data_IF_287447412130
#
_entry.id   IF_287447412130
#
_cell.length_a   1.000
_cell.length_b   1.000
_cell.length_c   1.000
_cell.angle_alpha   90.00
_cell.angle_beta   90.00
_cell.angle_gamma   90.00
#
_symmetry.space_group_name_H-M   'P 1'
#
loop_
_entity.id
_entity.type
_entity.pdbx_description
1 polymer ?
#
# COMPACT_ATOMS: atom_id res chain seq x y z
N UNK A 1 25.79 -35.85 10.98
CA UNK A 1 26.03 -37.78 11.48
C UNK A 1 26.90 -38.05 12.88
N UNK A 2 26.13 -38.25 13.89
CA UNK A 2 26.76 -38.50 15.09
C UNK A 2 27.72 -39.47 15.09
N UNK A 3 29.02 -39.67 16.13
CA UNK A 3 29.49 -41.10 16.26
C UNK A 3 29.92 -41.41 17.80
N UNK A 4 29.11 -42.20 18.34
CA UNK A 4 29.84 -42.67 19.43
C UNK A 4 30.67 -43.84 19.80
N UNK A 5 31.76 -43.53 20.56
CA UNK A 5 32.65 -44.62 20.88
C UNK A 5 32.46 -45.52 22.13
N UNK A 6 31.79 -45.86 22.76
CA UNK A 6 31.90 -46.54 23.75
C UNK A 6 32.65 -47.97 24.43
N UNK A 7 33.65 -47.90 24.82
CA UNK A 7 34.33 -49.02 25.15
C UNK A 7 33.81 -49.86 27.06
N UNK A 8 33.27 -51.01 26.66
CA UNK A 8 32.94 -51.79 27.82
C UNK A 8 34.03 -52.20 28.68
N UNK A 9 34.30 -51.67 29.97
CA UNK A 9 35.80 -51.99 30.39
C UNK A 9 35.56 -53.37 31.20
N UNK A 10 34.15 -53.74 31.51
CA UNK A 10 34.57 -55.19 31.88
C UNK A 10 34.40 -56.65 31.29
N UNK A 11 33.82 -56.35 29.69
CA UNK A 11 34.07 -57.08 28.61
C UNK A 11 35.22 -56.95 27.37
N UNK A 12 35.94 -56.14 27.61
CA UNK A 12 36.59 -55.24 26.27
C UNK A 12 35.50 -55.02 25.15
N UNK A 13 34.74 -55.13 25.04
CA UNK A 13 34.18 -54.83 24.08
C UNK A 13 33.90 -53.22 23.69
N UNK A 14 34.44 -52.80 22.25
CA UNK A 14 34.30 -51.66 21.55
C UNK A 14 32.77 -51.81 20.97
N UNK A 15 32.35 -50.67 21.51
CA UNK A 15 30.82 -50.20 20.74
C UNK A 15 30.70 -49.06 20.00
N UNK A 16 30.46 -48.90 18.62
CA UNK A 16 29.92 -47.53 17.82
C UNK A 16 28.70 -47.52 17.39
N UNK A 17 28.01 -46.48 18.44
CA UNK A 17 26.83 -46.22 17.97
C UNK A 17 26.85 -45.01 17.03
N UNK A 18 26.49 -45.05 15.52
CA UNK A 18 25.81 -44.04 14.49
C UNK A 18 24.61 -43.59 14.70
N UNK A 19 24.52 -42.35 14.64
CA UNK A 19 23.08 -41.36 13.95
C UNK A 19 23.30 -41.16 13.11
N UNK A 20 22.03 -41.30 12.54
CA UNK A 20 21.77 -40.87 11.29
C UNK A 20 22.67 -40.97 10.10
N UNK A 21 23.54 -42.26 9.94
CA UNK A 21 23.81 -42.62 8.81
C UNK A 21 24.09 -42.34 7.40
N UNK A 22 24.67 -41.57 6.63
CA UNK A 22 24.04 -42.04 5.31
C UNK A 22 23.82 -43.31 4.86
N UNK A 23 23.16 -43.75 3.60
CA UNK A 23 22.97 -45.16 2.77
C UNK A 23 24.62 -45.34 2.48
N UNK A 24 25.55 -44.24 1.82
CA UNK A 24 27.02 -44.63 1.52
C UNK A 24 27.52 -44.95 2.59
N UNK A 25 27.15 -44.44 3.79
CA UNK A 25 28.58 -44.09 4.50
C UNK A 25 28.11 -45.75 5.37
N UNK A 26 26.66 -45.95 5.77
CA UNK A 26 26.29 -47.83 5.68
C UNK A 26 27.20 -48.71 5.16
N UNK A 27 26.85 -48.34 3.93
CA UNK A 27 27.32 -49.41 3.01
C UNK A 27 29.01 -49.40 3.13
N UNK A 28 29.37 -48.85 2.90
CA UNK A 28 30.76 -48.61 3.15
C UNK A 28 31.35 -49.04 4.37
N UNK A 29 30.62 -48.95 5.74
CA UNK A 29 31.22 -48.80 7.01
C UNK A 29 30.97 -50.70 7.45
N UNK A 30 29.73 -51.09 6.43
CA UNK A 30 29.66 -52.57 6.29
C UNK A 30 30.66 -53.12 5.76
N UNK A 31 31.22 -53.09 4.31
CA UNK A 31 32.03 -53.53 3.87
C UNK A 31 33.63 -53.27 4.54
N UNK A 32 33.88 -52.49 5.48
CA UNK A 32 34.71 -52.41 6.25
C UNK A 32 34.75 -53.83 7.15
N UNK A 33 34.23 -53.59 8.45
CA UNK A 33 33.07 -54.52 8.90
C UNK A 33 33.22 -55.97 8.49
N UNK A 34 32.96 -56.58 7.53
CA UNK A 34 33.03 -57.55 7.03
C UNK A 34 34.34 -58.12 6.74
N UNK A 35 35.24 -57.07 6.88
CA UNK A 35 36.62 -57.71 6.25
C UNK A 35 37.31 -58.19 7.94
N UNK A 36 37.58 -59.74 7.92
CA UNK A 36 37.84 -60.51 9.39
C UNK A 36 39.73 -59.90 9.85
N UNK A 37 39.15 -59.69 11.03
CA UNK A 37 40.91 -59.08 11.32
C UNK A 37 40.73 -57.54 11.53
N UNK A 38 40.13 -56.57 11.03
CA UNK A 38 40.66 -54.93 10.81
C UNK A 38 40.52 -54.42 11.86
N UNK A 39 39.26 -55.02 12.65
CA UNK A 39 38.56 -54.28 13.69
C UNK A 39 39.28 -53.75 15.10
N UNK A 40 39.79 -55.11 15.64
CA UNK A 40 39.98 -55.17 16.87
C UNK A 40 41.40 -54.26 16.95
N UNK A 41 42.58 -54.15 16.06
CA UNK A 41 43.46 -53.22 15.84
C UNK A 41 43.66 -51.62 15.29
N UNK A 42 42.09 -51.14 14.79
CA UNK A 42 42.26 -50.00 13.81
C UNK A 42 41.03 -49.48 14.11
N UNK A 43 40.44 -49.26 15.48
CA UNK A 43 39.31 -48.35 15.79
C UNK A 43 39.42 -46.78 14.83
N UNK A 44 40.96 -46.38 14.55
CA UNK A 44 41.46 -45.09 13.72
C UNK A 44 41.14 -45.44 12.63
N UNK A 45 40.81 -46.38 11.83
CA UNK A 45 40.40 -46.71 10.20
C UNK A 45 38.95 -46.60 10.12
N UNK A 46 38.03 -47.28 11.23
CA UNK A 46 36.63 -46.58 11.70
C UNK A 46 36.13 -45.19 11.27
N UNK A 47 37.15 -44.67 12.31
CA UNK A 47 37.00 -42.88 12.35
C UNK A 47 37.51 -41.95 10.91
N UNK A 48 38.31 -42.61 10.64
CA UNK A 48 38.97 -42.38 8.98
C UNK A 48 37.81 -42.57 8.18
N UNK A 49 37.52 -43.66 7.92
CA UNK A 49 36.10 -43.61 7.35
C UNK A 49 34.83 -42.99 7.47
N UNK A 50 34.42 -42.79 8.61
CA UNK A 50 33.27 -41.90 9.10
C UNK A 50 33.54 -40.10 8.62
N UNK A 51 35.07 -40.39 8.73
CA UNK A 51 35.18 -38.56 8.73
C UNK A 51 35.47 -38.09 6.48
N UNK A 52 35.94 -38.97 6.38
CA UNK A 52 35.73 -39.10 4.48
C UNK A 52 34.31 -39.44 4.15
N UNK A 53 33.22 -40.20 4.66
CA UNK A 53 32.07 -40.34 4.73
C UNK A 53 31.13 -38.85 4.86
N UNK A 54 31.41 -38.36 5.67
CA UNK A 54 31.19 -37.35 6.44
C UNK A 54 31.62 -35.57 5.56
N UNK A 55 32.70 -36.33 4.74
CA UNK A 55 33.50 -34.95 3.52
C UNK A 55 33.07 -35.03 2.56
N UNK A 56 32.11 -36.00 1.96
CA UNK A 56 31.18 -35.96 0.79
C UNK A 56 30.10 -35.24 0.89
N UNK A 57 29.45 -35.56 2.06
CA UNK A 57 28.00 -34.53 2.43
C UNK A 57 28.21 -33.18 1.99
N UNK A 58 29.46 -32.42 2.24
CA UNK A 58 29.82 -30.87 2.53
C UNK A 58 29.86 -30.48 0.82
N UNK A 59 30.10 -31.33 0.14
CA UNK A 59 30.32 -30.83 -1.32
C UNK A 59 28.95 -30.66 -2.37
N UNK A 60 27.88 -31.46 -2.12
CA UNK A 60 26.78 -30.78 -2.39
C UNK A 60 26.19 -30.20 -2.21
N UNK A 61 26.39 -30.04 -0.25
CA UNK A 61 25.77 -28.67 0.22
C UNK A 61 25.94 -27.25 0.37
N UNK A 62 27.92 -26.99 -0.13
CA UNK A 62 28.60 -25.87 -0.17
C UNK A 62 27.73 -25.21 -2.17
N UNK A 63 27.93 -26.54 -2.97
CA UNK A 63 26.74 -26.27 -4.31
C UNK A 63 25.72 -25.35 -4.00
N UNK A 64 25.11 -26.01 -3.32
CA UNK A 64 23.53 -25.53 -3.31
C UNK A 64 23.48 -24.27 -3.03
N UNK A 65 24.32 -24.01 -1.61
CA UNK A 65 24.31 -22.74 -1.28
C UNK A 65 24.74 -21.75 -2.18
N UNK A 66 26.22 -21.75 -2.82
CA UNK A 66 26.24 -21.20 -3.57
C UNK A 66 25.28 -20.97 -4.59
N UNK A 67 24.60 -21.80 -4.98
CA UNK A 67 23.55 -21.52 -6.33
C UNK A 67 22.19 -20.63 -6.08
N UNK A 68 22.22 -20.87 -4.66
CA UNK A 68 20.97 -20.24 -3.88
C UNK A 68 21.51 -18.33 -3.62
N UNK A 69 22.85 -18.69 -3.27
CA UNK A 69 23.43 -17.04 -3.53
C UNK A 69 23.44 -16.54 -4.79
N UNK A 70 23.75 -17.35 -5.85
CA UNK A 70 24.00 -16.69 -6.87
C UNK A 70 22.95 -16.71 -7.97
N UNK A 71 21.74 -17.01 -7.67
CA UNK A 71 20.26 -16.63 -7.92
C UNK A 71 19.89 -15.29 -7.27
N UNK A 72 20.45 -14.93 -5.77
CA UNK A 72 20.03 -13.88 -5.56
C UNK A 72 21.00 -12.63 -5.69
N UNK A 73 21.76 -13.18 -6.15
CA UNK A 73 23.11 -12.34 -6.49
C UNK A 73 22.87 -11.51 -7.88
N UNK A 74 22.04 -12.67 -8.83
CA UNK A 74 21.64 -12.22 -10.29
C UNK A 74 20.80 -11.45 -10.14
N UNK A 75 19.70 -11.34 -9.50
CA UNK A 75 18.47 -11.20 -9.11
C UNK A 75 18.84 -9.78 -8.56
N UNK A 76 20.22 -9.37 -7.79
CA UNK A 76 20.00 -8.10 -7.44
C UNK A 76 21.09 -7.05 -8.97
N UNK A 77 21.83 -7.94 -9.68
CA UNK A 77 22.63 -7.43 -10.84
C UNK A 77 21.39 -7.17 -11.71
N UNK A 78 20.55 -7.97 -12.28
CA UNK A 78 19.39 -7.62 -13.18
C UNK A 78 18.39 -7.09 -12.82
N UNK A 79 18.09 -6.51 -11.23
CA UNK A 79 17.39 -5.57 -10.80
C UNK A 79 18.39 -4.35 -11.14
N UNK A 80 18.08 -3.39 -12.14
CA UNK A 80 18.29 -2.13 -12.44
C UNK A 80 17.44 -1.77 -12.00
N UNK A 81 17.73 -0.34 -11.49
CA UNK A 81 16.87 0.86 -11.06
C UNK A 81 16.19 0.85 -12.28
N UNK A 82 15.13 -0.09 -12.39
CA UNK A 82 13.67 0.39 -13.26
C UNK A 82 13.42 0.97 -12.39
N UNK A 83 13.00 3.26 -12.34
CA UNK A 83 12.30 3.41 -12.18
C UNK A 83 11.48 3.19 -12.80
N UNK A 84 10.40 2.04 -12.32
CA UNK A 84 9.33 1.74 -12.67
C UNK A 84 8.43 3.22 -11.90
N UNK A 85 8.61 3.74 -12.81
CA UNK A 85 7.30 4.98 -12.66
C UNK A 85 6.01 3.58 -13.02
N UNK A 86 5.18 2.26 -11.99
CA UNK A 86 4.13 2.53 -11.81
C UNK A 86 3.00 3.79 -12.00
N UNK A 87 3.16 3.46 -14.05
CA UNK A 87 1.80 4.29 -14.22
C UNK A 87 0.71 3.66 -12.98
N UNK A 88 0.24 4.32 -12.75
CA UNK A 88 -1.02 4.26 -11.67
C UNK A 88 -1.98 3.70 -12.53
N UNK A 89 -2.35 2.01 -11.81
CA UNK A 89 -3.15 1.32 -12.16
C UNK A 89 -4.53 1.76 -12.81
N UNK A 90 -4.07 2.25 -14.44
CA UNK A 90 -5.17 2.65 -15.15
C UNK A 90 -6.51 1.64 -15.09
N UNK A 91 -7.37 1.99 -14.65
CA UNK A 91 -8.57 1.24 -14.45
C UNK A 91 -9.35 2.39 -15.82
N UNK A 92 -9.79 1.14 -16.63
CA UNK A 92 -10.48 1.40 -17.65
C UNK A 92 -12.04 1.29 -17.40
N UNK A 93 -12.85 2.33 -17.00
CA UNK A 93 -14.53 1.52 -16.89
C UNK A 93 -15.03 2.03 -18.65
N UNK A 94 -15.70 0.67 -18.80
CA UNK A 94 -16.25 0.18 -19.83
C UNK A 94 -17.53 0.37 -19.34
N UNK A 95 -18.36 0.83 -20.18
CA UNK A 95 -20.28 0.84 -19.35
C UNK A 95 -20.32 -0.20 -21.09
N UNK A 96 -21.13 -1.57 -19.83
CA UNK A 96 -21.46 -3.05 -20.53
C UNK A 96 -22.67 -2.27 -21.54
N UNK A 97 -23.21 -3.20 -21.79
CA UNK A 97 -23.92 -3.48 -23.46
C UNK A 97 -25.93 -3.00 -22.40
N UNK A 98 -25.64 -2.93 -21.14
CA UNK A 98 -26.87 -2.48 -20.36
C UNK A 98 -26.78 -0.73 -19.45
N UNK A 99 -25.13 -0.28 -20.12
CA UNK A 99 -24.99 0.54 -19.83
C UNK A 99 -24.26 0.64 -17.84
N UNK A 100 -23.94 -0.71 -17.32
CA UNK A 100 -23.34 -0.30 -16.23
C UNK A 100 -21.70 -0.14 -16.03
N UNK A 101 -21.14 0.75 -15.56
CA UNK A 101 -19.49 0.68 -15.45
C UNK A 101 -19.26 -0.74 -14.73
N UNK A 102 -18.42 -1.12 -15.79
CA UNK A 102 -17.47 -2.93 -15.34
C UNK A 102 -16.18 -2.16 -15.50
N UNK A 103 -15.57 -2.12 -13.98
CA UNK A 103 -14.35 -1.86 -13.94
C UNK A 103 -13.45 -3.44 -14.75
N UNK A 104 -13.02 -2.61 -15.85
CA UNK A 104 -12.21 -3.94 -16.35
C UNK A 104 -10.35 -3.77 -16.15
N UNK A 105 -9.65 -4.50 -15.35
CA UNK A 105 -8.64 -4.69 -14.79
C UNK A 105 -8.11 -5.16 -16.35
N UNK A 106 -6.79 -4.41 -16.85
CA UNK A 106 -6.13 -4.31 -18.20
C UNK A 106 -5.39 -5.36 -17.60
N UNK A 107 -5.31 -6.77 -18.03
CA UNK A 107 -4.36 -7.38 -17.88
C UNK A 107 -3.34 -7.67 -18.83
N UNK A 108 -3.56 -6.52 -19.57
CA UNK A 108 -1.82 -6.54 -20.80
C UNK A 108 -0.88 -6.52 -20.22
N UNK A 109 -0.04 -7.40 -20.17
CA UNK A 109 1.39 -7.71 -19.57
C UNK A 109 2.23 -7.54 -18.39
N UNK A 110 1.43 -7.38 -17.81
CA UNK A 110 2.15 -7.66 -16.18
C UNK A 110 3.52 -8.72 -16.71
N UNK A 111 4.19 -8.45 -17.33
CA UNK A 111 5.38 -9.71 -16.95
C UNK A 111 5.64 -9.16 -15.56
N UNK A 112 5.54 -10.21 -14.90
CA UNK A 112 6.05 -10.50 -13.58
C UNK A 112 6.75 -9.69 -13.02
N UNK A 113 6.89 -8.43 -12.26
CA UNK A 113 7.84 -7.35 -11.67
C UNK A 113 8.46 -8.70 -10.80
N UNK A 114 9.07 -9.74 -11.47
CA UNK A 114 10.34 -10.92 -11.37
C UNK A 114 11.32 -10.17 -10.70
N UNK A 115 11.85 -9.07 -10.92
CA UNK A 115 13.15 -8.55 -10.67
C UNK A 115 13.05 -7.42 -10.15
N UNK A 116 12.01 -7.49 -9.55
CA UNK A 116 11.86 -6.18 -8.24
C UNK A 116 12.75 -6.97 -7.17
N UNK A 117 14.00 -6.30 -6.57
CA UNK A 117 14.58 -6.68 -5.49
C UNK A 117 13.87 -6.54 -4.61
N UNK A 118 13.30 -7.43 -3.14
CA UNK A 118 12.65 -7.34 -2.16
C UNK A 118 13.04 -7.78 -0.76
N UNK A 119 12.86 -6.80 0.37
CA UNK A 119 13.12 -6.80 1.88
C UNK A 119 13.14 -8.69 1.75
N UNK A 120 12.48 -9.52 1.57
CA UNK A 120 12.21 -10.66 1.18
C UNK A 120 13.60 -11.61 0.93
N UNK A 121 14.45 -10.81 0.15
CA UNK A 121 14.95 -11.25 -0.64
C UNK A 121 16.87 -10.57 0.38
N UNK A 122 16.67 -9.64 0.76
CA UNK A 122 18.04 -9.58 2.16
C UNK A 122 17.43 -10.49 3.42
N UNK A 123 16.54 -10.74 3.28
CA UNK A 123 15.89 -11.41 5.18
C UNK A 123 16.86 -13.01 4.34
N UNK A 124 16.38 -13.99 3.29
CA UNK A 124 17.26 -15.21 2.27
C UNK A 124 18.28 -15.02 2.57
N UNK A 125 19.23 -13.89 2.07
CA UNK A 125 20.63 -13.62 2.25
C UNK A 125 21.19 -13.65 3.70
N UNK A 126 20.65 -13.09 4.23
CA UNK A 126 21.37 -12.84 6.10
C UNK A 126 20.87 -14.49 6.46
N UNK A 127 19.49 -14.85 5.98
CA UNK A 127 19.84 -16.52 6.13
C UNK A 127 20.59 -17.44 5.65
N UNK A 128 21.12 -16.98 4.73
CA UNK A 128 22.47 -17.62 4.09
C UNK A 128 23.72 -17.32 4.99
N UNK A 129 23.78 -16.34 5.19
CA UNK A 129 25.32 -15.73 5.45
C UNK A 129 25.13 -16.39 7.33
N UNK A 130 24.00 -16.54 7.74
CA UNK A 130 24.21 -17.42 9.36
C UNK A 130 24.17 -18.82 8.93
N UNK A 131 23.75 -19.33 8.04
CA UNK A 131 24.02 -21.14 7.34
C UNK A 131 25.31 -21.25 7.40
N UNK A 132 26.21 -20.16 6.48
CA UNK A 132 27.42 -20.48 6.20
C UNK A 132 28.05 -20.44 7.19
N UNK A 133 27.95 -19.32 7.77
CA UNK A 133 28.86 -18.79 9.15
C UNK A 133 28.96 -20.31 9.78
N UNK A 134 28.14 -21.13 10.09
CA UNK A 134 27.26 -22.46 10.98
C UNK A 134 28.19 -23.45 10.75
N UNK A 135 27.95 -23.62 9.23
CA UNK A 135 28.72 -24.55 8.47
C UNK A 135 30.09 -24.46 8.50
N UNK A 136 30.99 -23.34 8.38
CA UNK A 136 32.16 -22.85 8.59
C UNK A 136 32.51 -23.27 9.91
N UNK A 137 32.11 -23.12 11.07
CA UNK A 137 32.17 -23.28 12.72
C UNK A 137 32.61 -24.53 12.70
N UNK A 138 31.51 -25.49 11.94
CA UNK A 138 31.41 -27.08 12.06
C UNK A 138 32.61 -27.53 11.21
N UNK A 139 33.05 -27.47 10.14
CA UNK A 139 33.69 -27.68 9.08
C UNK A 139 35.39 -27.18 10.09
N UNK A 140 35.70 -25.89 10.43
CA UNK A 140 36.88 -25.91 11.18
C UNK A 140 36.42 -27.00 12.66
N UNK A 141 35.33 -27.19 13.22
CA UNK A 141 35.68 -28.33 14.50
C UNK A 141 36.43 -29.44 14.25
N UNK A 142 35.58 -30.03 12.71
CA UNK A 142 36.20 -31.32 12.04
C UNK A 142 37.31 -31.42 11.37
N UNK A 143 38.08 -30.30 11.09
CA UNK A 143 39.16 -30.22 11.04
C UNK A 143 40.44 -30.59 12.42
N UNK A 144 39.80 -29.60 13.18
CA UNK A 144 40.59 -29.60 14.77
C UNK A 144 40.60 -31.32 15.01
N UNK A 145 39.39 -31.85 15.43
CA UNK A 145 38.94 -33.31 15.28
C UNK A 145 40.07 -34.50 14.61
N UNK A 146 40.61 -33.96 13.38
CA UNK A 146 41.12 -34.75 12.27
C UNK A 146 42.58 -34.59 12.80
N UNK A 147 42.53 -33.03 12.88
CA UNK A 147 44.40 -33.31 13.75
C UNK A 147 44.44 -33.68 14.81
N UNK A 148 43.38 -33.53 15.73
CA UNK A 148 43.64 -34.68 17.16
C UNK A 148 43.87 -36.10 16.80
N UNK A 149 43.18 -36.66 15.25
CA UNK A 149 42.96 -37.53 15.69
C UNK A 149 44.40 -38.23 14.84
N UNK A 150 45.01 -37.42 14.65
CA UNK A 150 46.32 -37.47 13.45
C UNK A 150 47.83 -37.30 14.47
N UNK A 151 47.36 -36.51 15.44
CA UNK A 151 48.70 -36.14 16.40
C UNK A 151 48.34 -37.62 17.57
N UNK A 152 47.03 -38.28 17.81
CA UNK A 152 46.79 -39.43 18.32
C UNK A 152 47.56 -40.86 17.59
N UNK A 153 47.49 -40.97 16.21
CA UNK A 153 48.10 -41.80 15.52
C UNK A 153 49.72 -41.71 15.61
N UNK A 154 50.14 -40.44 15.74
CA UNK A 154 51.58 -40.30 15.53
C UNK A 154 51.81 -40.78 16.80
N UNK A 155 51.56 -40.16 17.95
CA UNK A 155 51.71 -40.56 19.31
C UNK A 155 52.16 -42.50 20.11
N UNK A 156 51.45 -42.86 19.07
CA UNK A 156 51.03 -44.57 19.17
C UNK A 156 52.22 -44.88 18.33
N UNK A 157 52.66 -44.43 16.94
CA UNK A 157 53.94 -44.51 16.32
C UNK A 157 55.25 -45.40 17.57
N UNK A 158 55.09 -44.64 18.37
CA UNK A 158 56.28 -45.04 19.38
C UNK A 158 55.94 -46.12 20.71
N UNK A 159 54.16 -46.33 20.67
CA UNK A 159 54.72 -47.44 21.60
C UNK A 159 53.88 -48.61 21.07
N UNK A 160 53.57 -48.77 19.80
CA UNK A 160 52.83 -50.20 19.19
C UNK A 160 53.33 -50.39 18.19
N UNK A 161 53.71 -52.07 18.42
CA UNK A 161 53.88 -53.15 16.89
C UNK A 161 53.51 -53.15 16.07
N UNK A 162 51.74 -52.50 16.18
CA UNK A 162 51.08 -52.53 14.85
C UNK A 162 51.69 -52.31 13.64
N UNK A 163 51.26 -53.26 12.43
CA UNK A 163 51.68 -53.22 11.16
C UNK A 163 51.51 -51.41 10.53
N UNK A 164 53.08 -51.65 10.49
CA UNK A 164 53.65 -49.82 9.97
C UNK A 164 52.58 -49.51 8.93
N UNK A 165 52.42 -50.47 7.70
CA UNK A 165 51.61 -50.12 6.24
C UNK A 165 50.47 -49.36 6.69
N UNK A 166 49.58 -49.95 7.85
CA UNK A 166 48.35 -49.50 7.84
C UNK A 166 48.34 -48.38 8.47
N UNK A 167 48.94 -47.80 9.53
CA UNK A 167 49.50 -47.22 10.08
C UNK A 167 49.75 -45.41 8.93
N UNK A 168 50.36 -46.38 8.30
CA UNK A 168 50.90 -44.68 6.88
C UNK A 168 49.91 -44.41 5.76
N UNK A 169 49.33 -45.35 5.95
CA UNK A 169 47.91 -45.48 4.89
C UNK A 169 46.66 -44.72 5.83
N UNK A 170 46.16 -44.78 6.93
CA UNK A 170 45.71 -44.19 7.83
C UNK A 170 46.09 -42.73 7.25
N UNK A 171 47.26 -42.37 8.29
CA UNK A 171 48.04 -41.26 8.10
C UNK A 171 47.47 -39.96 6.96
N UNK A 172 48.26 -40.60 6.12
CA UNK A 172 47.96 -40.54 4.39
C UNK A 172 46.79 -39.50 4.22
N UNK A 173 45.52 -40.98 4.48
CA UNK A 173 44.00 -40.66 4.33
C UNK A 173 43.73 -39.53 5.16
N UNK A 174 44.38 -39.61 6.61
CA UNK A 174 43.79 -38.60 7.79
C UNK A 174 44.46 -36.67 7.05
N UNK A 175 45.47 -37.01 6.53
CA UNK A 175 46.50 -35.55 5.74
C UNK A 175 45.60 -35.06 4.54
N UNK A 176 45.14 -36.15 4.10
CA UNK A 176 44.31 -35.79 2.89
C UNK A 176 43.15 -35.04 2.95
N UNK A 177 42.00 -36.02 4.18
CA UNK A 177 40.66 -35.64 4.48
C UNK A 177 40.76 -33.83 5.15
N UNK A 178 41.66 -33.95 6.38
CA UNK A 178 42.01 -32.24 6.33
C UNK A 178 42.48 -31.27 5.36
N UNK A 179 43.62 -31.59 4.44
CA UNK A 179 43.45 -30.59 3.43
C UNK A 179 41.99 -30.24 2.66
N UNK A 180 41.41 -31.18 2.28
CA UNK A 180 40.02 -31.43 1.40
C UNK A 180 39.13 -30.24 2.57
N UNK A 181 39.24 -30.76 3.59
CA UNK A 181 38.10 -29.92 4.74
C UNK A 181 38.61 -28.60 4.80
N UNK A 182 39.92 -28.34 4.79
CA UNK A 182 40.37 -26.88 4.28
C UNK A 182 39.74 -26.29 3.27
N UNK A 183 39.95 -26.62 2.53
CA UNK A 183 39.58 -26.01 0.90
C UNK A 183 37.89 -26.06 1.18
N UNK A 184 37.19 -26.85 1.83
CA UNK A 184 35.56 -26.51 1.74
C UNK A 184 35.49 -25.40 2.48
N UNK A 185 36.37 -24.91 4.06
CA UNK A 185 36.08 -23.95 5.02
C UNK A 185 36.62 -22.62 4.13
N UNK A 186 37.47 -22.96 3.42
CA UNK A 186 37.84 -21.71 2.37
C UNK A 186 36.93 -21.26 1.27
N UNK A 187 36.49 -22.35 0.94
CA UNK A 187 35.38 -22.13 -0.22
C UNK A 187 34.17 -21.62 0.53
N UNK A 188 33.46 -22.03 2.04
CA UNK A 188 32.62 -21.52 2.69
C UNK A 188 32.64 -19.89 3.21
N UNK A 189 33.83 -19.88 3.78
CA UNK A 189 34.42 -18.29 3.87
C UNK A 189 34.27 -16.97 2.80
N UNK A 190 35.04 -17.73 1.89
CA UNK A 190 34.82 -17.04 0.36
C UNK A 190 33.35 -16.41 0.39
N UNK A 191 32.56 -17.74 0.33
CA UNK A 191 30.99 -17.51 0.15
C UNK A 191 30.30 -16.50 1.35
N UNK A 192 30.75 -16.66 2.37
CA UNK A 192 30.44 -15.46 3.00
C UNK A 192 30.33 -14.23 3.10
N UNK A 193 31.74 -14.31 2.54
CA UNK A 193 32.57 -12.94 2.31
C UNK A 193 31.71 -12.21 0.89
N UNK A 194 31.57 -13.20 0.03
CA UNK A 194 30.82 -12.69 -1.12
C UNK A 194 29.21 -12.25 -0.86
N UNK A 195 28.45 -13.10 0.00
CA UNK A 195 26.99 -13.03 0.90
C UNK A 195 26.80 -11.83 1.74
N UNK A 196 27.94 -11.40 2.60
CA UNK A 196 28.05 -10.16 3.14
C UNK A 196 28.40 -8.86 2.22
N UNK A 197 29.02 -8.70 1.24
CA UNK A 197 29.33 -7.65 0.19
C UNK A 197 28.04 -7.28 -0.40
N UNK A 198 27.32 -8.61 -0.92
CA UNK A 198 25.82 -8.25 -1.73
C UNK A 198 24.73 -7.98 -0.62
N UNK A 199 25.07 -8.26 0.27
CA UNK A 199 23.94 -7.99 1.77
C UNK A 199 24.24 -6.59 1.36
N UNK A 200 25.19 -5.76 1.65
CA UNK A 200 25.40 -4.58 1.98
C UNK A 200 24.35 -3.73 0.75
N UNK A 201 24.87 -4.69 -0.22
CA UNK A 201 24.97 -3.58 -1.52
C UNK A 201 23.26 -3.35 -1.81
N UNK A 202 22.52 -4.54 -1.87
CA UNK A 202 21.03 -4.87 -1.27
C UNK A 202 20.42 -3.94 -0.52
N UNK A 203 21.07 -3.89 0.62
CA UNK A 203 20.59 -2.85 1.50
C UNK A 203 20.66 -1.35 1.50
N UNK A 204 21.74 -0.77 0.36
CA UNK A 204 21.98 0.65 0.17
C UNK A 204 20.87 0.75 -1.07
N UNK A 205 20.88 -0.28 -2.14
CA UNK A 205 19.84 -0.30 -2.62
C UNK A 205 18.44 0.23 -2.06
N UNK A 206 17.94 -0.89 -1.23
CA UNK A 206 16.55 -0.57 -0.63
C UNK A 206 16.65 0.57 -0.15
N UNK A 207 17.27 0.86 0.94
CA UNK A 207 17.57 2.26 1.25
C UNK A 207 17.20 3.93 0.38
N UNK A 208 17.77 3.65 -0.59
CA UNK A 208 17.49 4.73 -1.46
C UNK A 208 16.49 4.69 -2.24
N UNK A 209 15.79 3.26 -2.54
CA UNK A 209 14.75 2.77 -3.49
C UNK A 209 13.55 3.28 -2.26
N UNK A 210 13.50 3.81 -0.60
CA UNK A 210 12.91 3.88 -0.07
C UNK A 210 12.82 5.63 0.58
N UNK A 211 13.78 5.92 0.60
CA UNK A 211 13.88 7.56 0.48
C UNK A 211 13.03 8.16 -0.65
N UNK A 212 13.88 7.33 -1.72
CA UNK A 212 13.25 8.17 -3.53
C UNK A 212 11.39 8.08 -3.27
N UNK A 213 10.88 6.80 -2.66
CA UNK A 213 9.80 7.03 -2.20
C UNK A 213 9.07 7.77 -1.47
N UNK A 214 9.40 7.94 -0.42
CA UNK A 214 9.48 8.83 0.48
C UNK A 214 9.66 10.43 0.30
N UNK A 215 10.73 10.51 -0.40
CA UNK A 215 10.28 12.05 -1.15
C UNK A 215 9.55 12.25 -2.19
N UNK A 216 9.07 11.13 -3.10
CA UNK A 216 7.98 11.36 -4.10
C UNK A 216 6.54 11.47 -2.96
N UNK A 217 5.84 10.86 -1.93
CA UNK A 217 5.46 11.00 -1.50
C UNK A 217 5.28 12.38 -0.66
N UNK A 218 6.49 12.83 -0.24
CA UNK A 218 6.27 14.34 0.22
C UNK A 218 5.97 15.56 -0.81
N UNK A 219 6.48 15.12 -2.05
CA UNK A 219 5.88 15.70 -3.34
C UNK A 219 5.06 15.82 -3.50
N UNK A 220 3.51 14.24 -3.91
CA UNK A 220 2.71 14.59 -4.03
C UNK A 220 1.67 15.02 -2.86
N UNK A 221 2.42 14.90 -1.98
CA UNK A 221 1.36 15.61 -0.45
C UNK A 221 1.68 17.36 -0.90
N UNK A 222 2.87 17.77 -1.05
CA UNK A 222 2.70 18.84 -1.22
C UNK A 222 1.97 19.67 -2.70
N UNK A 223 1.74 19.15 -3.52
CA UNK A 223 1.06 19.45 -4.47
C UNK A 223 -0.80 19.17 -3.93
N UNK A 224 -0.90 18.07 -3.34
CA UNK A 224 -2.30 18.33 -2.98
C UNK A 224 -2.69 19.45 -1.69
N UNK A 225 -1.61 19.76 -1.03
CA UNK A 225 -1.86 20.89 -0.40
C UNK A 225 -1.83 21.94 -0.86
N UNK A 226 -1.22 22.70 -2.32
CA UNK A 226 -1.16 23.35 -3.14
C UNK A 226 -2.46 23.92 -3.97
N UNK A 227 -3.56 22.35 -4.07
CA UNK A 227 -4.49 22.29 -4.66
C UNK A 227 -6.03 22.54 -4.06
N UNK A 228 -5.61 22.40 -2.60
CA UNK A 228 -6.44 22.19 -1.35
C UNK A 228 -6.16 23.81 -0.89
N UNK A 229 -5.55 24.01 -0.92
CA UNK A 229 -4.90 25.78 -0.75
C UNK A 229 -5.89 27.10 -1.50
N UNK A 230 -5.39 26.27 -3.18
CA UNK A 230 -6.31 26.80 -4.10
C UNK A 230 -7.79 26.82 -4.19
N UNK A 231 -7.45 25.47 -4.37
CA UNK A 231 -9.60 25.24 -3.99
C UNK A 231 -10.51 26.37 -2.54
N UNK A 232 -9.65 26.37 -1.50
CA UNK A 232 -9.69 27.00 -0.18
C UNK A 232 -9.93 28.51 -0.78
N UNK A 233 -9.59 28.97 -1.62
CA UNK A 233 -9.09 30.43 -2.00
C UNK A 233 -10.65 30.69 -2.94
N UNK A 234 -10.55 29.50 -4.01
CA UNK A 234 -11.93 29.84 -4.83
C UNK A 234 -13.17 29.56 -3.95
N UNK A 235 -13.30 28.53 -3.00
CA UNK A 235 -14.67 28.79 -2.31
C UNK A 235 -14.84 30.10 -1.52
N UNK A 236 -13.96 30.72 -1.34
CA UNK A 236 -13.93 31.96 -0.17
C UNK A 236 -14.21 33.23 -1.39
N UNK A 237 -13.87 33.43 -2.61
CA UNK A 237 -14.38 33.89 -3.76
C UNK A 237 -15.77 34.08 -4.44
N UNK A 238 -15.56 32.28 -3.96
CA UNK A 238 -17.49 32.37 -4.30
C UNK A 238 -18.51 32.81 -3.41
N UNK A 239 -18.08 32.14 -2.04
CA UNK A 239 -18.70 32.74 -1.11
C UNK A 239 -19.27 34.19 -1.07
N UNK A 240 -18.03 35.27 -1.73
CA UNK A 240 -18.17 36.31 -1.53
C UNK A 240 -19.15 37.31 -3.05
N UNK A 241 -19.16 36.24 -4.04
CA UNK A 241 -19.48 36.33 -4.94
C UNK A 241 -20.91 35.75 -4.60
N UNK A 242 -21.53 35.11 -4.09
CA UNK A 242 -22.87 34.52 -3.38
C UNK A 242 -23.22 35.41 -2.62
N UNK A 243 -22.50 36.01 -1.68
CA UNK A 243 -23.22 37.35 -0.24
C UNK A 243 -23.88 38.63 -1.35
N UNK A 244 -22.56 38.53 -2.50
CA UNK A 244 -23.11 39.79 -3.49
C UNK A 244 -24.55 39.76 -4.22
N UNK A 245 -24.22 38.40 -4.66
CA UNK A 245 -25.86 37.91 -5.46
C UNK A 245 -26.78 38.32 -4.41
N UNK A 246 -26.74 37.88 -3.46
CA UNK A 246 -27.52 37.35 -2.51
C UNK A 246 -28.40 38.85 -1.65
N UNK A 247 -27.17 40.01 -1.47
CA UNK A 247 -27.48 41.21 -0.97
C UNK A 247 -28.49 42.01 -2.20
N UNK A 248 -27.71 41.48 -3.87
CA UNK A 248 -28.53 42.35 -5.16
C UNK A 248 -29.73 41.48 -5.01
N UNK A 249 -30.17 40.10 -4.57
CA UNK A 249 -31.45 39.47 -5.09
C UNK A 249 -32.38 40.18 -3.85
N UNK A 250 -32.11 40.60 -2.84
CA UNK A 250 -32.78 40.85 -1.36
C UNK A 250 -33.05 42.10 -1.65
N UNK A 251 -32.38 43.30 -2.46
CA UNK A 251 -32.82 44.63 -2.99
C UNK A 251 -33.88 44.20 -3.93
N UNK A 252 -33.64 43.76 -5.32
CA UNK A 252 -34.29 42.83 -6.15
C UNK A 252 -35.75 42.67 -5.93
N UNK A 253 -35.92 41.90 -4.98
CA UNK A 253 -37.33 41.68 -4.23
C UNK A 253 -37.97 42.22 -3.23
N UNK A 254 -37.30 43.21 -2.76
CA UNK A 254 -37.38 44.75 -2.49
C UNK A 254 -38.33 45.87 -3.29
N UNK A 255 -37.63 46.02 -4.31
CA UNK A 255 -37.90 46.61 -5.16
C UNK A 255 -39.38 45.57 -6.21
N UNK A 256 -39.09 44.36 -6.33
CA UNK A 256 -40.02 44.06 -7.15
C UNK A 256 -41.53 43.91 -6.25
N UNK A 257 -41.83 43.63 -4.82
CA UNK A 257 -42.12 43.82 -3.87
C UNK A 257 -43.36 45.37 -3.87
N UNK A 258 -42.66 46.37 -3.83
CA UNK A 258 -42.96 48.10 -3.95
C UNK A 258 -43.58 48.10 -5.36
N UNK A 259 -43.24 47.46 -6.44
CA UNK A 259 -43.67 47.99 -7.63
C UNK A 259 -45.08 47.17 -7.98
N UNK A 260 -45.13 45.64 -7.43
CA UNK A 260 -46.57 45.38 -7.07
C UNK A 260 -47.58 45.83 -6.21
N UNK A 261 -47.01 46.36 -5.50
CA UNK A 261 -47.71 46.67 -4.57
C UNK A 261 -48.43 48.18 -5.26
N UNK A 262 -47.54 48.89 -5.80
CA UNK A 262 -47.75 50.21 -6.37
C UNK A 262 -48.80 49.89 -7.49
N UNK A 263 -48.72 48.92 -8.73
CA UNK A 263 -49.60 48.11 -9.36
C UNK A 263 -50.99 47.58 -8.93
N UNK A 264 -50.80 46.75 -7.64
CA UNK A 264 -52.40 46.43 -6.61
C UNK A 264 -53.02 48.01 -6.31
N UNK A 265 -52.42 48.80 -5.82
CA UNK A 265 -53.04 49.79 -5.67
C UNK A 265 -53.53 51.24 -6.76
N UNK A 266 -53.36 51.28 -7.76
CA UNK A 266 -53.59 51.72 -8.84
C UNK A 266 -54.43 51.16 -9.90
N UNK A 267 -54.65 49.81 -9.82
CA UNK A 267 -55.12 49.36 -11.13
C UNK A 267 -56.51 48.93 -11.01
N UNK A 268 -57.33 49.25 -9.65
CA UNK A 268 -58.29 50.09 -9.38
C UNK A 268 -58.82 50.93 -9.40
N UNK A 269 -58.21 51.84 -9.52
CA UNK A 269 -58.18 53.00 -9.15
C UNK A 269 -58.55 53.66 -10.87
N UNK A 270 -57.76 52.95 -12.16
CA UNK A 270 -57.73 53.30 -13.48
C UNK A 270 -58.73 52.66 -13.98
N UNK A 271 -59.32 51.54 -13.25
CA UNK A 271 -60.71 50.75 -14.10
C UNK A 271 -62.09 51.33 -13.27
N UNK A 272 -62.10 52.23 -12.20
CA UNK A 272 -62.96 53.58 -11.40
C UNK A 272 -62.54 54.44 -13.05
N UNK A 273 -61.65 55.04 -13.26
CA UNK A 273 -61.11 56.28 -14.07
C UNK A 273 -62.15 55.70 -15.33
N UNK A 274 -61.31 54.58 -16.00
CA UNK A 274 -62.26 54.34 -16.86
C UNK A 274 -63.50 53.80 -17.42
N UNK A 275 -64.30 53.74 -15.71
CA UNK A 275 -65.36 52.77 -16.23
C UNK A 275 -66.52 54.33 -16.50
N UNK A 276 -66.34 55.40 -15.51
CA UNK A 276 -66.47 56.21 -14.86
C UNK A 276 -66.67 57.22 -16.72
N UNK A 277 -65.05 57.28 -16.97
CA UNK A 277 -64.91 57.94 -18.62
C UNK A 277 -66.05 57.55 -19.42
N UNK A 278 -66.16 56.24 -19.55
CA UNK A 278 -67.49 55.29 -20.81
C UNK A 278 -68.84 56.35 -20.44
N UNK A 279 -69.08 56.46 -19.37
CA UNK A 279 -70.06 56.96 -19.00
C UNK A 279 -70.80 57.97 -18.58
N UNK A 280 -69.56 58.78 -18.83
CA UNK A 280 -69.97 60.06 -18.44
C UNK A 280 -70.39 60.84 -20.26
N UNK A 281 -70.25 60.24 -20.86
CA UNK A 281 -70.25 60.55 -22.38
C UNK A 281 -71.73 59.67 -22.95
N UNK A 282 -73.36 60.35 -22.24
CA UNK A 282 -74.06 60.16 -22.94
C UNK A 282 -74.89 60.96 -23.39
N UNK A 283 -74.39 61.30 -24.60
CA UNK A 283 -74.69 62.11 -25.06
C UNK A 283 -76.44 61.52 -25.60
N UNK A 284 -77.37 61.87 -24.31
CA UNK A 284 -79.08 61.57 -24.99
C UNK A 284 -79.63 61.81 -26.42
N UNK A 285 -79.24 61.64 -27.41
CA UNK A 285 -79.95 61.56 -28.68
C UNK A 285 -80.79 60.87 -28.64
N UNK A 286 -82.31 61.20 -28.49
CA UNK A 286 -83.56 61.24 -29.16
C UNK A 286 -84.57 61.99 -29.31
N UNK A 287 -84.95 62.47 -30.64
CA UNK A 287 -85.47 63.19 -31.64
C UNK A 287 -85.92 64.17 -30.92
N UNK A 288 -85.38 65.61 -31.81
CA UNK A 288 -86.51 66.51 -31.86
C UNK A 288 -86.75 67.63 -31.01
N UNK A 289 -85.38 68.89 -30.29
CA UNK A 289 -85.56 69.50 -30.43
C UNK A 289 -83.91 70.13 -30.36
N UNK A 290 -83.69 71.67 -31.04
CA UNK A 290 -82.51 71.73 -30.92
C UNK A 290 -82.05 72.78 -29.47
N UNK A 291 -80.94 72.16 -28.69
CA UNK A 291 -80.36 72.62 -27.36
C UNK A 291 -80.17 71.46 -26.58
N UNK A 292 -79.11 71.17 -27.25
CA UNK A 292 -78.39 70.17 -26.46
C UNK A 292 -77.95 70.21 -25.27
N UNK A 293 -79.04 70.03 -23.98
CA UNK A 293 -78.69 70.01 -22.62
C UNK A 293 -77.75 68.92 -22.17
N UNK A 294 -76.66 69.35 -21.89
CA UNK A 294 -75.76 68.47 -21.04
C UNK A 294 -76.45 68.08 -19.83
N UNK A 295 -77.23 66.91 -19.57
CA UNK A 295 -77.91 66.58 -18.49
C UNK A 295 -77.20 66.36 -17.67
N UNK A 296 -76.33 66.67 -16.59
CA UNK A 296 -75.80 65.99 -15.44
C UNK A 296 -76.57 64.93 -14.99
N UNK A 297 -76.26 63.25 -15.04
CA UNK A 297 -76.53 62.14 -14.85
C UNK A 297 -76.87 62.36 -13.11
N UNK A 298 -78.23 62.42 -12.38
CA UNK A 298 -78.81 62.35 -11.30
C UNK A 298 -78.26 61.16 -10.66
N UNK A 299 -77.21 60.62 -11.11
CA UNK A 299 -76.44 59.46 -10.99
C UNK A 299 -74.78 60.12 -10.20
N UNK A 300 -75.06 61.48 -10.45
CA UNK A 300 -73.46 62.30 -9.72
C UNK A 300 -73.32 61.09 -8.57
N UNK A 301 -74.07 61.27 -7.18
CA UNK A 301 -74.24 60.60 -5.77
C UNK A 301 -73.45 59.56 -5.94
N UNK A 302 -73.57 58.17 -7.20
CA UNK A 302 -72.91 57.14 -7.54
C UNK A 302 -71.59 56.94 -7.44
N UNK A 303 -71.27 58.10 -7.56
CA UNK A 303 -69.56 58.41 -7.96
C UNK A 303 -68.59 58.34 -6.46
N UNK A 304 -69.16 59.08 -5.50
CA UNK A 304 -68.71 59.03 -4.01
C UNK A 304 -68.85 57.67 -3.20
N UNK A 305 -69.86 57.45 -3.79
CA UNK A 305 -70.39 55.70 -2.99
C UNK A 305 -69.39 54.93 -3.87
N UNK A 306 -69.05 54.91 -5.06
CA UNK A 306 -68.33 53.81 -5.27
C UNK A 306 -66.87 53.61 -5.34
N UNK A 307 -66.49 55.43 -5.33
CA UNK A 307 -65.25 55.26 -4.74
C UNK A 307 -65.04 54.97 -3.72
N UNK A 308 -65.64 54.98 -2.33
CA UNK A 308 -65.65 55.04 -1.03
C UNK A 308 -65.44 53.11 -0.96
N UNK A 309 -66.74 52.87 -1.71
CA UNK A 309 -66.77 51.06 -1.78
C UNK A 309 -65.14 50.64 -2.15
N UNK A 310 -64.38 51.05 -3.40
CA UNK A 310 -63.96 50.37 -3.87
C UNK A 310 -62.15 50.67 -2.95
N UNK A 311 -62.49 52.10 -2.41
CA UNK A 311 -61.21 52.57 -1.79
C UNK A 311 -61.22 51.31 -0.39
N UNK A 312 -62.42 51.20 0.19
CA UNK A 312 -62.59 50.27 1.16
C UNK A 312 -62.14 48.77 1.16
N UNK A 313 -62.66 48.10 -0.48
CA UNK A 313 -62.27 46.96 -0.68
C UNK A 313 -60.72 46.85 -1.26
N UNK A 314 -59.54 47.64 -1.90
CA UNK A 314 -58.36 47.77 -1.82
C UNK A 314 -57.75 48.04 -0.23
N UNK A 315 -58.14 49.01 0.08
CA UNK A 315 -56.99 49.47 1.94
C UNK A 315 -57.73 48.07 2.40
N UNK A 316 -58.78 47.60 2.95
CA UNK A 316 -58.77 46.74 3.83
C UNK A 316 -57.91 45.37 3.69
N UNK A 317 -57.51 44.79 2.40
CA UNK A 317 -56.84 43.54 1.77
C UNK A 317 -55.14 44.60 2.20
N UNK A 318 -54.99 45.37 1.56
CA UNK A 318 -53.31 45.99 1.74
C UNK A 318 -53.31 46.11 3.51
N UNK A 319 -54.28 47.02 4.21
CA UNK A 319 -53.75 47.01 5.48
C UNK A 319 -53.51 45.85 6.44
N UNK A 320 -54.37 44.76 5.90
CA UNK A 320 -54.58 42.92 6.50
C UNK A 320 -53.06 42.59 6.21
N UNK A 321 -52.93 42.61 4.78
CA UNK A 321 -51.70 42.16 4.17
C UNK A 321 -50.32 42.32 5.12
N UNK A 322 -50.18 44.36 5.11
CA UNK A 322 -49.06 45.02 6.00
C UNK A 322 -48.95 44.65 6.90
N UNK A 323 -50.03 44.52 7.93
CA UNK A 323 -50.48 43.84 9.47
C UNK A 323 -49.81 42.58 9.63
N UNK A 324 -49.92 41.76 8.36
CA UNK A 324 -49.91 39.89 8.97
C UNK A 324 -48.12 40.10 8.33
N UNK A 325 -47.78 41.05 7.51
CA UNK A 325 -46.22 40.97 7.31
C UNK A 325 -45.82 41.17 8.38
N UNK A 326 -46.06 43.02 8.77
CA UNK A 326 -45.30 43.11 10.03
C UNK A 326 -45.47 41.93 10.94
N UNK A 327 -46.40 41.69 11.51
CA UNK A 327 -46.29 40.20 12.51
C UNK A 327 -45.22 39.10 12.34
N UNK A 328 -45.17 38.74 11.03
CA UNK A 328 -44.33 37.75 10.54
C UNK A 328 -43.11 38.13 10.52
N UNK A 329 -42.66 39.35 10.07
CA UNK A 329 -41.38 39.90 10.55
C UNK A 329 -40.66 39.75 11.44
N UNK A 330 -41.94 40.07 12.67
CA UNK A 330 -41.21 40.23 14.15
C UNK A 330 -41.10 38.73 14.85
N UNK A 331 -41.40 37.65 13.96
CA UNK A 331 -41.50 36.32 14.86
C UNK A 331 -39.94 35.62 13.90
N UNK A 332 -39.65 36.32 12.78
CA UNK A 332 -38.62 35.68 12.40
C UNK A 332 -36.86 36.32 13.26
N UNK A 333 -37.15 37.49 13.72
CA UNK A 333 -36.23 38.41 14.54
C UNK A 333 -35.56 37.68 15.93
N UNK A 334 -36.99 36.74 16.51
CA UNK A 334 -37.12 36.07 17.81
C UNK A 334 -36.16 34.80 17.54
N UNK A 335 -35.74 34.23 16.26
CA UNK A 335 -35.64 33.02 16.55
C UNK A 335 -33.77 32.75 16.02
N UNK A 336 -33.53 34.11 16.05
CA UNK A 336 -32.23 33.76 15.60
C UNK A 336 -31.28 34.26 16.62
N UNK A 337 -31.80 34.29 17.97
CA UNK A 337 -30.78 35.05 18.85
C UNK A 337 -31.04 33.42 20.35
N UNK A 338 -31.52 32.20 19.67
CA UNK A 338 -30.96 31.10 20.34
C UNK A 338 -30.52 30.35 19.42
#
# INVERSE_FOLDING_TARGET
MAVYHGKNTKTDESRLILIQPSKSSQDRLKQIIRAPGVLEDCVILAHVVILEAAESDWEPYLRYSKQQFNRIANAAQTSQVINTGKKPKTFRYSADSHGNLVKEEIKDAIMEDTNSLCFKDSQRLEFLYEQLSRCSAIIQNSIDIATGCLAFCEALRDTTTTAAEVREASSNKLHLYIRRMKMHAQAAELLTKQVEKTAQVISQILHIRNEAEALRNTTTMRDMLKLLTDLGNSAKNESESLRVISEQSARDSRFTTVLSFTAILYLPASLVATIFSSNLVRSSGDEDTAGGRFVVAAQFWLFPVLAVALTLVTLVPTIVALRMIQARGFKLRGIKED
#
